data_IF_708421915585
#
_entry.id   IF_708421915585
#
_cell.length_a   1.000
_cell.length_b   1.000
_cell.length_c   1.000
_cell.angle_alpha   90.00
_cell.angle_beta   90.00
_cell.angle_gamma   90.00
#
_symmetry.space_group_name_H-M   'P 1'
#
loop_
_entity.id
_entity.type
_entity.pdbx_description
1 polymer ?
#
# COMPACT_ATOMS: atom_id res chain seq x y z
N UNK A 1 8.96 10.19 -17.33
CA UNK A 1 8.91 10.09 -16.12
C UNK A 1 10.07 9.37 -14.84
N UNK A 2 10.37 9.62 -14.18
CA UNK A 2 11.64 9.01 -13.37
C UNK A 2 10.71 7.32 -12.62
N UNK A 3 11.19 6.59 -13.11
CA UNK A 3 10.58 5.26 -12.81
C UNK A 3 10.90 4.95 -11.27
N UNK A 4 9.93 4.62 -10.31
CA UNK A 4 10.02 4.40 -8.95
C UNK A 4 10.70 3.20 -8.30
N UNK A 5 12.06 3.43 -7.66
CA UNK A 5 12.41 2.46 -6.92
C UNK A 5 11.69 1.22 -6.44
N UNK A 6 12.05 -0.13 -7.27
CA UNK A 6 11.48 -1.41 -7.38
C UNK A 6 12.38 -2.10 -5.89
N UNK A 7 11.75 -2.79 -5.25
CA UNK A 7 11.61 -3.84 -4.18
C UNK A 7 11.79 -5.07 -4.41
N UNK A 8 12.99 -6.34 -4.26
CA UNK A 8 12.77 -7.51 -4.32
C UNK A 8 11.51 -7.65 -3.79
N UNK A 9 10.61 -8.76 -4.01
CA UNK A 9 9.91 -9.44 -3.05
C UNK A 9 9.48 -10.87 -3.69
N UNK A 10 10.41 -11.88 -2.67
CA UNK A 10 10.46 -13.18 -2.81
C UNK A 10 9.29 -13.63 -1.89
N UNK A 11 8.50 -14.30 -2.67
CA UNK A 11 7.58 -14.77 -2.21
C UNK A 11 7.05 -16.69 -2.80
N UNK A 12 5.96 -17.40 -2.34
CA UNK A 12 6.00 -18.87 -2.82
C UNK A 12 6.27 -18.96 -4.45
N UNK A 13 6.02 -18.60 -5.76
CA UNK A 13 5.92 -18.36 -6.83
C UNK A 13 7.13 -17.59 -7.80
N UNK A 14 8.07 -17.14 -6.74
CA UNK A 14 9.30 -16.67 -7.48
C UNK A 14 9.63 -15.14 -6.81
N UNK A 15 10.13 -14.55 -7.49
CA UNK A 15 10.76 -13.05 -7.36
C UNK A 15 9.91 -11.86 -7.91
N UNK A 16 9.57 -11.06 -7.39
CA UNK A 16 8.87 -9.93 -7.94
C UNK A 16 9.87 -8.66 -7.70
N UNK A 17 9.62 -7.80 -9.02
CA UNK A 17 9.97 -5.99 -8.48
C UNK A 17 9.08 -5.44 -8.13
N UNK A 18 8.64 -5.02 -6.96
CA UNK A 18 7.52 -4.44 -6.89
C UNK A 18 7.96 -2.56 -5.87
N UNK A 19 6.74 -2.10 -6.62
CA UNK A 19 6.88 -0.71 -6.08
C UNK A 19 5.89 -0.36 -4.97
N UNK A 20 5.76 0.20 -3.90
CA UNK A 20 4.59 0.42 -2.97
C UNK A 20 3.56 1.72 -3.69
N UNK A 21 2.42 1.26 -2.90
CA UNK A 21 1.33 2.36 -3.49
C UNK A 21 0.89 2.62 -1.76
N UNK A 22 0.53 3.88 -1.71
CA UNK A 22 0.56 4.20 0.07
C UNK A 22 -0.71 4.75 -0.41
N UNK A 23 -1.98 4.20 0.46
CA UNK A 23 -3.51 5.34 0.55
C UNK A 23 -3.85 5.06 1.83
N UNK A 24 -5.29 5.38 2.00
CA UNK A 24 -6.00 5.00 2.87
C UNK A 24 -6.92 4.34 2.57
N UNK A 25 -7.66 3.16 3.53
CA UNK A 25 -9.23 2.58 3.48
C UNK A 25 -10.18 3.65 3.27
N UNK A 26 -11.04 3.38 2.95
CA UNK A 26 -12.01 4.49 2.63
C UNK A 26 -13.05 4.76 3.87
N UNK A 27 -13.31 3.17 4.50
CA UNK A 27 -13.83 3.82 6.24
C UNK A 27 -13.87 4.75 7.08
N UNK A 28 -12.21 4.66 7.81
CA UNK A 28 -11.92 4.75 8.61
C UNK A 28 -10.46 6.16 8.36
N UNK A 29 -9.97 6.27 7.34
CA UNK A 29 -8.90 6.92 7.01
C UNK A 29 -7.38 5.65 7.57
N UNK A 30 -7.71 4.66 7.84
CA UNK A 30 -6.67 3.73 8.07
C UNK A 30 -5.68 3.62 7.04
N UNK A 31 -4.58 3.25 7.30
CA UNK A 31 -3.14 3.40 6.01
C UNK A 31 -3.45 1.83 5.25
N UNK A 32 -3.38 2.31 3.62
CA UNK A 32 -3.52 1.28 2.89
C UNK A 32 -2.00 1.23 2.21
N UNK A 33 -1.61 0.16 2.32
CA UNK A 33 -0.30 -0.28 1.15
C UNK A 33 -0.65 -1.07 0.70
N UNK A 34 -0.46 -1.14 -0.89
CA UNK A 34 -0.50 -2.10 -2.12
C UNK A 34 0.76 -2.02 -2.62
N UNK A 35 1.66 -3.00 -2.89
CA UNK A 35 2.37 -3.47 -4.24
C UNK A 35 1.86 -3.72 -5.57
N UNK A 36 2.90 -2.84 -6.21
CA UNK A 36 2.55 -2.95 -7.46
C UNK A 36 3.44 -3.12 -8.57
N UNK A 37 3.23 -3.58 -9.32
CA UNK A 37 4.25 -3.90 -10.70
C UNK A 37 3.68 -3.07 -11.75
N UNK A 38 5.02 -2.69 -12.81
CA UNK A 38 4.34 -2.10 -14.16
C UNK A 38 4.26 -3.13 -15.23
N UNK A 39 2.84 -3.16 -15.81
CA UNK A 39 2.77 -4.19 -16.85
C UNK A 39 2.06 -3.26 -18.31
N UNK A 40 2.85 -3.39 -19.08
CA UNK A 40 2.80 -2.03 -20.34
C UNK A 40 2.71 -0.74 -19.91
N UNK A 41 3.56 -0.39 -19.11
CA UNK A 41 3.86 0.81 -18.80
C UNK A 41 3.01 1.74 -17.65
N UNK A 42 1.66 0.52 -17.38
CA UNK A 42 0.53 1.23 -15.99
C UNK A 42 1.45 0.49 -14.77
N UNK A 43 0.95 1.01 -13.67
CA UNK A 43 0.83 0.41 -12.49
C UNK A 43 -0.31 -0.73 -12.39
N UNK A 44 -0.03 -1.75 -12.24
CA UNK A 44 -0.61 -2.58 -11.91
C UNK A 44 -0.66 -3.20 -10.55
N UNK A 45 -1.93 -3.78 -9.95
CA UNK A 45 -1.69 -3.97 -8.62
C UNK A 45 -1.05 -5.99 -8.29
N UNK A 46 -0.05 -6.22 -7.48
CA UNK A 46 0.20 -7.19 -7.68
C UNK A 46 -0.66 -7.58 -6.19
N UNK A 47 -0.47 -7.45 -5.39
CA UNK A 47 -1.14 -7.66 -3.90
C UNK A 47 -1.11 -6.38 -2.62
N UNK A 48 -2.38 -6.77 -2.08
CA UNK A 48 -2.25 -5.63 -0.72
C UNK A 48 -1.38 -6.61 0.25
N UNK A 49 -0.70 -4.82 0.78
CA UNK A 49 0.18 -5.10 1.91
C UNK A 49 -0.24 -5.59 3.27
N UNK A 50 -0.71 -4.37 3.38
CA UNK A 50 -2.33 -4.24 4.69
C UNK A 50 -3.63 -4.77 4.01
N UNK A 51 -3.84 -4.53 4.90
CA UNK A 51 -5.35 -5.25 5.57
C UNK A 51 -6.12 -4.04 6.51
N UNK A 52 -7.66 -4.03 6.18
CA UNK A 52 -8.14 -3.03 7.16
C UNK A 52 -8.92 -4.29 8.14
N UNK A 53 -8.48 -3.69 9.54
CA UNK A 53 -9.30 -4.31 10.64
C UNK A 53 -10.28 -3.04 11.39
N UNK A 54 -11.12 -2.99 11.25
CA UNK A 54 -12.22 -1.96 11.85
C UNK A 54 -12.25 -2.22 13.23
N UNK A 55 -12.65 -3.10 13.15
CA UNK A 55 -12.78 -3.71 14.77
C UNK A 55 -11.64 -3.86 15.65
N UNK A 56 -10.21 -4.07 15.27
CA UNK A 56 -9.05 -3.82 15.97
C UNK A 56 -8.53 -2.58 16.05
N UNK A 57 -8.28 -1.84 16.84
CA UNK A 57 -7.80 -0.70 17.57
C UNK A 57 -6.10 -0.82 17.05
N UNK A 58 -5.70 0.23 16.26
CA UNK A 58 -4.49 1.16 16.07
C UNK A 58 -4.04 1.30 17.36
N UNK A 59 -2.59 1.43 17.48
CA UNK A 59 -1.98 1.96 18.43
C UNK A 59 -1.29 3.27 18.14
N UNK A 60 -0.90 3.71 16.85
CA UNK A 60 -0.32 4.73 16.93
C UNK A 60 -0.59 5.37 15.43
N UNK A 61 0.12 6.31 14.95
CA UNK A 61 0.04 6.72 13.53
C UNK A 61 1.13 6.27 12.25
N UNK A 62 1.04 5.36 11.72
CA UNK A 62 0.86 4.87 10.01
C UNK A 62 1.23 3.15 10.48
N UNK A 63 0.50 2.77 11.46
CA UNK A 63 0.19 1.33 12.01
C UNK A 63 -1.12 0.57 10.95
N UNK A 64 -0.53 -0.62 10.48
CA UNK A 64 -1.44 -1.13 10.29
C UNK A 64 -1.77 -2.93 9.97
N UNK A 65 -2.20 -3.75 9.97
CA UNK A 65 -2.47 -4.75 10.21
C UNK A 65 -2.16 -5.00 8.78
N UNK A 66 -0.87 -6.90 8.72
CA UNK A 66 -0.49 -6.57 7.43
C UNK A 66 -1.27 -8.16 7.28
N UNK A 67 -2.05 -8.21 5.61
CA UNK A 67 -2.83 -9.27 4.92
C UNK A 67 -2.54 -10.38 5.18
N UNK A 68 -3.60 -11.37 5.74
CA UNK A 68 -3.02 -12.06 6.14
C UNK A 68 -2.76 -13.71 5.13
N UNK A 69 -3.00 -13.50 3.45
CA UNK A 69 -2.30 -14.05 2.49
C UNK A 69 -1.00 -14.24 2.23
N UNK A 70 -0.35 -15.32 2.60
CA UNK A 70 1.55 -14.67 2.10
C UNK A 70 2.17 -13.79 3.46
N UNK A 71 1.26 -14.17 5.34
CA UNK A 71 2.12 -13.01 5.58
C UNK A 71 3.00 -13.09 6.18
N UNK A 72 3.71 -14.07 6.03
CA UNK A 72 5.16 -14.49 6.28
C UNK A 72 6.16 -13.58 5.57
N UNK A 73 5.73 -14.27 4.12
CA UNK A 73 6.45 -13.07 3.21
C UNK A 73 6.55 -11.97 3.17
N UNK A 74 5.42 -11.34 3.07
CA UNK A 74 5.18 -9.97 3.79
C UNK A 74 5.92 -9.10 4.77
N UNK A 75 5.69 -9.77 6.08
CA UNK A 75 6.69 -9.65 6.99
C UNK A 75 8.37 -9.60 6.85
N UNK A 76 8.54 -11.08 6.38
CA UNK A 76 9.77 -10.74 5.82
C UNK A 76 10.57 -9.61 4.42
N UNK A 77 9.49 -9.64 4.23
CA UNK A 77 9.59 -7.95 3.26
C UNK A 77 10.14 -6.72 3.53
N UNK A 78 8.97 -6.72 4.77
CA UNK A 78 8.61 -5.36 5.46
C UNK A 78 10.05 -5.51 6.21
N UNK A 79 10.68 -6.80 6.68
CA UNK A 79 11.94 -6.71 7.42
C UNK A 79 13.18 -6.41 6.80
N UNK A 80 13.47 -6.78 5.38
CA UNK A 80 14.33 -7.00 4.39
C UNK A 80 14.41 -5.36 3.92
N UNK A 81 13.56 -4.70 3.50
CA UNK A 81 13.73 -3.66 2.98
C UNK A 81 13.52 -2.60 4.35
N UNK A 82 13.36 -2.83 5.47
CA UNK A 82 13.67 -1.72 7.00
C UNK A 82 12.04 -0.97 6.33
N UNK A 83 10.78 -1.12 6.17
CA UNK A 83 9.89 -0.85 5.61
C UNK A 83 9.25 -0.13 7.39
N UNK A 84 9.44 -0.76 8.07
CA UNK A 84 8.95 -0.47 9.75
C UNK A 84 9.20 -1.23 10.76
N UNK A 85 8.53 -1.19 11.99
CA UNK A 85 8.51 -2.27 13.24
C UNK A 85 7.62 -2.87 13.41
N UNK A 86 7.89 -4.41 13.30
CA UNK A 86 6.72 -5.30 13.49
C UNK A 86 6.72 -5.11 15.30
N UNK A 87 4.80 -5.13 15.36
CA UNK A 87 4.46 -4.76 16.78
C UNK A 87 4.77 -5.96 17.76
N UNK A 88 4.32 -6.20 18.22
CA UNK A 88 4.21 -7.64 19.51
C UNK A 88 2.86 -7.85 19.60
N UNK A 89 1.82 -7.17 19.22
CA UNK A 89 0.58 -7.68 19.01
C UNK A 89 0.04 -8.05 17.72
N UNK A 90 -1.26 -8.56 18.24
CA UNK A 90 -1.78 -9.31 16.97
C UNK A 90 -3.38 -8.55 17.50
N UNK A 91 -4.05 -9.16 15.79
CA UNK A 91 -5.34 -9.16 16.01
C UNK A 91 -5.95 -10.69 15.22
N UNK A 92 -7.42 -11.41 15.94
CA UNK A 92 -8.11 -12.34 14.85
C UNK A 92 -9.13 -11.60 15.00
N UNK A 93 -9.50 -12.15 13.58
CA UNK A 93 -10.69 -12.33 12.25
C UNK A 93 -10.48 -13.76 11.97
N UNK A 94 -11.77 -14.19 12.46
CA UNK A 94 -12.40 -15.29 11.96
C UNK A 94 -11.37 -16.86 12.30
N UNK A 95 -10.55 -17.42 11.44
CA UNK A 95 -9.64 -17.78 11.65
C UNK A 95 -7.81 -17.44 11.32
N UNK A 96 -7.96 -16.26 10.73
CA UNK A 96 -6.39 -15.76 10.81
C UNK A 96 -6.48 -14.84 11.79
N UNK A 97 -5.18 -14.95 12.35
CA UNK A 97 -3.95 -13.83 12.98
C UNK A 97 -3.59 -12.73 11.88
N UNK A 98 -3.89 -11.63 12.67
CA UNK A 98 -2.98 -10.53 12.00
C UNK A 98 -1.78 -9.83 12.49
N UNK A 99 -0.66 -9.65 12.00
CA UNK A 99 0.31 -8.43 12.58
C UNK A 99 0.13 -7.00 12.44
N UNK A 100 0.16 -6.46 13.50
CA UNK A 100 0.74 -5.28 13.69
C UNK A 100 1.79 -4.75 13.37
N UNK A 101 1.53 -3.66 12.32
CA UNK A 101 3.38 -3.09 12.01
C UNK A 101 3.09 -1.68 11.75
N UNK A 102 4.01 -0.94 12.45
CA UNK A 102 4.06 0.67 12.52
C UNK A 102 5.52 1.09 11.16
N UNK A 103 4.74 1.80 10.19
CA UNK A 103 5.58 1.92 9.10
C UNK A 103 6.51 3.27 9.29
N UNK A 104 7.78 3.02 8.74
CA UNK A 104 8.32 4.74 8.70
C UNK A 104 8.49 5.07 7.96
N UNK A 105 7.10 5.61 7.08
CA UNK A 105 6.66 5.88 6.19
C UNK A 105 7.75 7.37 5.63
N UNK A 106 7.84 7.84 6.85
CA UNK A 106 9.18 9.25 6.85
C UNK A 106 10.22 9.27 5.71
N UNK A 107 10.88 7.38 5.59
CA UNK A 107 11.59 7.40 4.79
C UNK A 107 11.95 6.65 3.83
N UNK A 108 10.50 7.05 3.32
CA UNK A 108 9.66 6.20 2.08
C UNK A 108 10.50 7.06 0.34
N UNK A 109 10.19 8.26 0.27
CA UNK A 109 10.23 9.39 -0.26
C UNK A 109 10.94 8.86 -1.52
N UNK A 110 11.87 8.17 -2.00
CA UNK A 110 12.48 7.30 -2.84
C UNK A 110 11.98 6.22 -3.23
N UNK A 111 10.96 5.38 -2.51
CA UNK A 111 9.66 4.41 -3.14
C UNK A 111 8.65 4.10 -3.48
N UNK A 112 8.33 5.73 -3.33
CA UNK A 112 6.67 6.43 -3.81
C UNK A 112 7.19 7.33 -4.87
N UNK A 113 5.83 6.68 -6.10
CA UNK A 113 5.94 7.23 -7.23
C UNK A 113 5.76 9.08 -7.18
N UNK A 114 6.50 9.54 -7.99
CA UNK A 114 6.26 11.29 -7.53
C UNK A 114 5.33 11.97 -7.68
N UNK A 115 3.98 11.18 -8.33
CA UNK A 115 2.28 11.39 -8.42
C UNK A 115 1.64 11.29 -7.08
N UNK A 116 2.38 10.50 -5.98
CA UNK A 116 2.01 10.21 -5.11
C UNK A 116 2.78 11.13 -3.93
N UNK A 117 3.49 11.75 -4.43
CA UNK A 117 3.87 12.55 -3.42
C UNK A 117 3.20 13.20 -2.28
N UNK A 118 2.51 13.66 -2.81
CA UNK A 118 1.70 14.80 -1.64
C UNK A 118 0.88 14.32 -0.92
N UNK A 119 0.19 12.85 -1.19
CA UNK A 119 -0.75 12.01 -0.63
C UNK A 119 0.41 11.34 0.54
N UNK A 120 0.99 11.02 0.03
CA UNK A 120 2.29 10.14 1.32
C UNK A 120 2.99 11.12 2.48
N UNK A 121 3.36 12.52 1.98
CA UNK A 121 3.32 13.27 2.95
C UNK A 121 2.10 14.01 3.49
N UNK A 122 1.10 13.41 3.44
CA UNK A 122 -0.06 13.69 4.43
C UNK A 122 -0.41 12.81 5.51
N UNK A 123 -0.05 11.43 4.91
CA UNK A 123 0.12 10.19 5.05
C UNK A 123 1.40 10.50 6.68
N UNK A 124 2.38 10.59 6.51
CA UNK A 124 3.61 10.76 6.80
C UNK A 124 3.36 11.64 8.00
N UNK A 125 2.64 13.21 8.18
CA UNK A 125 2.66 14.14 8.59
C UNK A 125 1.18 13.47 9.74
N UNK A 126 0.59 12.30 9.59
CA UNK A 126 -0.69 12.00 10.41
C UNK A 126 -1.79 12.96 10.50
N UNK A 127 -1.88 13.66 9.80
CA UNK A 127 -3.33 14.50 9.59
C UNK A 127 -3.98 13.45 8.68
N UNK A 128 -5.19 13.70 9.59
CA UNK A 128 -6.07 12.66 9.08
C UNK A 128 -6.77 13.29 7.86
N UNK A 129 -7.39 12.52 7.28
CA UNK A 129 -7.61 12.21 5.35
C UNK A 129 -9.30 13.10 4.60
N UNK A 130 -9.75 13.33 6.13
CA UNK A 130 -11.29 13.43 5.75
C UNK A 130 -11.60 14.43 4.27
N UNK A 131 -10.71 15.07 4.13
CA UNK A 131 -10.53 16.34 3.21
C UNK A 131 -10.71 16.22 1.90
N UNK A 132 -10.00 14.65 1.16
CA UNK A 132 -9.81 14.70 -0.21
C UNK A 132 -10.67 13.67 -0.74
N UNK A 133 -11.67 13.09 0.01
CA UNK A 133 -12.11 11.86 -0.97
C UNK A 133 -12.84 12.01 -2.17
N UNK A 134 -13.12 13.42 -2.32
CA UNK A 134 -13.95 13.22 -3.51
C UNK A 134 -12.99 13.65 -4.86
N UNK A 135 -11.61 14.22 -4.55
CA UNK A 135 -10.87 14.23 -5.43
C UNK A 135 -10.22 12.98 -5.63
N UNK A 136 -9.96 11.99 -4.47
CA UNK A 136 -9.50 10.54 -5.25
C UNK A 136 -10.35 9.84 -6.02
N UNK A 137 -11.52 9.59 -5.91
CA UNK A 137 -12.20 8.99 -7.15
C UNK A 137 -12.49 9.06 -8.32
N UNK A 138 -12.17 10.18 -8.13
CA UNK A 138 -12.56 11.50 -9.75
C UNK A 138 -10.24 11.04 -10.44
N UNK A 139 -9.44 10.22 -9.61
CA UNK A 139 -8.12 10.23 -10.09
C UNK A 139 -8.33 8.60 -10.74
N UNK A 140 -8.85 7.66 -9.72
CA UNK A 140 -8.78 5.87 -10.35
C UNK A 140 -10.34 6.21 -11.21
N UNK A 141 -11.07 6.92 -11.47
CA UNK A 141 -11.96 6.98 -12.41
C UNK A 141 -11.50 7.54 -13.59
N UNK A 142 -10.53 8.19 -13.67
CA UNK A 142 -9.90 9.16 -14.93
C UNK A 142 -8.82 7.85 -15.44
N UNK A 143 -8.03 7.51 -14.89
CA UNK A 143 -6.94 6.17 -14.80
C UNK A 143 -7.96 4.90 -15.84
N UNK A 144 -8.89 4.57 -15.03
CA UNK A 144 -9.64 3.77 -15.41
C UNK A 144 -10.16 4.39 -16.95
N UNK A 145 -10.44 5.21 -16.82
CA UNK A 145 -11.31 5.78 -18.49
C UNK A 145 -10.80 6.11 -19.41
N UNK A 146 -9.51 5.79 -19.10
CA UNK A 146 -8.68 6.46 -20.08
C UNK A 146 -7.90 4.48 -20.91
N UNK A 147 -8.56 4.05 -20.08
CA UNK A 147 -8.58 2.28 -20.53
C UNK A 147 -9.24 1.62 -21.54
N UNK A 148 -10.32 2.33 -21.69
CA UNK A 148 -11.45 2.05 -22.28
C UNK A 148 -11.64 2.80 -23.80
N UNK A 149 -11.13 3.71 -24.05
CA UNK A 149 -10.37 4.68 -25.21
C UNK A 149 -9.52 3.87 -26.23
N UNK A 150 -8.60 3.35 -25.84
CA UNK A 150 -7.16 3.47 -26.19
C UNK A 150 -7.21 2.06 -26.68
N UNK A 151 -8.27 1.69 -27.00
CA UNK A 151 -8.16 -0.14 -27.78
C UNK A 151 -9.02 -0.31 -28.87
N UNK A 152 -9.36 0.89 -29.86
CA UNK A 152 -10.32 1.13 -31.10
C UNK A 152 -9.43 2.18 -31.66
N UNK A 153 -8.25 1.30 -32.40
CA UNK A 153 -7.65 1.56 -33.46
C UNK A 153 -6.07 0.72 -33.99
N UNK A 154 -6.85 -0.41 -34.56
CA UNK A 154 -6.40 -1.15 -35.53
C UNK A 154 -7.10 -1.87 -36.30
#
# INVERSE_FOLDING_TARGET
MEEPKTLSYDWQYGREELFLRVDSYMSDDNLYIGLYHMEDGYPESFADLTVNLPFAPLGGINEAYIDHNFSKEKLRFIKQHKLGTIQPDTASSGYCIFQRVAFDLKNWQSLIRKEQKDLWKEMASGKGMYQNRNKRKNRDYKEKGRKQHGSENE
#
